data_IF_984938919353
#
_entry.id   IF_984938919353
#
_cell.length_a   1.000
_cell.length_b   1.000
_cell.length_c   1.000
_cell.angle_alpha   90.00
_cell.angle_beta   90.00
_cell.angle_gamma   90.00
#
_symmetry.space_group_name_H-M   'P 1'
#
loop_
_entity.id
_entity.type
_entity.pdbx_description
1 polymer ?
#
# COMPACT_ATOMS: atom_id res chain seq x y z
N UNK A 1 1.65 99.66 16.44
CA UNK A 1 2.21 98.08 17.18
C UNK A 1 1.31 97.37 15.91
N UNK A 2 2.58 96.64 15.28
CA UNK A 2 3.02 95.59 15.35
C UNK A 2 2.55 93.98 15.22
N UNK A 3 2.55 93.91 13.96
CA UNK A 3 3.00 92.69 13.54
C UNK A 3 3.64 91.46 14.19
N UNK A 4 2.87 90.14 14.15
CA UNK A 4 3.58 88.62 14.35
C UNK A 4 2.61 87.63 14.71
N UNK A 5 2.29 86.49 14.29
CA UNK A 5 2.72 85.66 13.37
C UNK A 5 3.14 84.20 13.40
N UNK A 6 2.18 84.03 12.48
CA UNK A 6 1.25 82.22 11.95
C UNK A 6 3.06 81.64 12.09
N UNK A 7 2.86 80.77 13.17
CA UNK A 7 3.86 79.88 13.38
C UNK A 7 3.87 78.52 12.41
N UNK A 8 4.74 78.18 11.23
CA UNK A 8 4.63 77.19 10.64
C UNK A 8 5.92 76.00 10.66
N UNK A 9 5.64 75.25 11.98
CA UNK A 9 7.40 74.50 12.35
C UNK A 9 6.71 73.36 13.44
N UNK A 10 5.30 72.59 12.86
CA UNK A 10 5.77 71.53 13.77
C UNK A 10 7.20 70.64 13.23
N UNK A 11 7.98 70.43 13.58
CA UNK A 11 9.11 69.74 13.64
C UNK A 11 9.15 67.92 12.82
N UNK A 12 9.76 67.88 11.86
CA UNK A 12 9.53 66.31 11.48
C UNK A 12 10.53 65.91 12.22
N UNK A 13 9.76 64.86 13.03
CA UNK A 13 10.80 63.91 14.55
C UNK A 13 10.99 62.35 13.68
N UNK A 14 11.06 62.32 12.71
CA UNK A 14 11.40 61.11 11.40
C UNK A 14 12.50 61.04 11.38
N UNK A 15 13.60 61.67 11.92
CA UNK A 15 15.14 60.96 11.59
C UNK A 15 16.15 60.55 12.23
N UNK A 16 15.41 59.57 13.10
CA UNK A 16 15.81 58.44 14.02
C UNK A 16 15.74 56.77 13.61
N UNK A 17 14.46 56.23 12.61
CA UNK A 17 14.85 55.23 12.82
C UNK A 17 15.86 54.49 11.97
N UNK A 18 15.93 52.97 12.64
CA UNK A 18 17.04 52.74 11.76
C UNK A 18 16.76 52.30 9.97
N UNK A 19 17.66 52.42 9.37
CA UNK A 19 16.69 51.84 8.29
C UNK A 19 16.32 50.19 8.19
N UNK A 20 14.98 50.42 8.25
CA UNK A 20 14.15 49.15 8.21
C UNK A 20 14.88 48.33 6.60
N UNK A 21 15.10 47.14 6.83
CA UNK A 21 15.30 45.89 5.72
C UNK A 21 13.85 46.23 5.24
N UNK A 22 13.61 47.36 3.83
CA UNK A 22 12.65 47.05 3.31
C UNK A 22 12.46 45.78 2.17
N UNK A 23 11.18 45.05 3.32
CA UNK A 23 10.87 44.07 2.46
C UNK A 23 10.19 44.05 1.01
N UNK A 24 11.21 43.34 -0.03
CA UNK A 24 10.87 43.34 -1.51
C UNK A 24 9.31 42.58 -1.30
N UNK A 25 8.42 43.89 -1.17
CA UNK A 25 6.96 42.92 -1.16
C UNK A 25 6.94 42.66 -3.08
N UNK A 26 7.42 43.47 -3.73
CA UNK A 26 7.88 42.98 -5.53
C UNK A 26 9.11 41.85 -6.08
N UNK A 27 8.92 40.84 -5.70
CA UNK A 27 9.93 39.81 -6.01
C UNK A 27 9.39 38.71 -5.32
N UNK A 28 9.00 38.22 -4.78
CA UNK A 28 8.25 36.83 -4.89
C UNK A 28 7.29 35.96 -5.16
N UNK A 29 6.61 36.95 -6.19
CA UNK A 29 5.47 36.56 -7.45
C UNK A 29 6.16 36.55 -8.83
N UNK A 30 7.73 37.25 -9.12
CA UNK A 30 8.19 37.57 -10.39
C UNK A 30 9.12 36.77 -10.90
N UNK A 31 9.96 36.01 -10.31
CA UNK A 31 10.70 34.77 -10.41
C UNK A 31 9.92 33.99 -11.76
N UNK A 32 9.17 33.28 -11.88
CA UNK A 32 8.67 32.54 -12.82
C UNK A 32 7.29 32.62 -13.38
N UNK A 33 7.04 33.68 -14.03
CA UNK A 33 5.64 34.08 -14.40
C UNK A 33 5.85 34.56 -15.99
N UNK A 34 6.47 33.85 -16.78
CA UNK A 34 6.25 34.38 -18.29
C UNK A 34 4.82 33.88 -18.59
N UNK A 35 3.83 34.80 -19.91
CA UNK A 35 3.10 34.78 -19.89
C UNK A 35 2.48 33.24 -20.61
N UNK A 36 3.43 32.51 -20.55
CA UNK A 36 3.23 30.77 -21.01
C UNK A 36 3.03 29.78 -19.47
N UNK A 37 3.38 30.26 -18.61
CA UNK A 37 3.28 29.91 -16.97
C UNK A 37 1.91 29.65 -16.57
N UNK A 38 0.84 30.11 -16.92
CA UNK A 38 -0.54 29.73 -16.73
C UNK A 38 -1.14 28.40 -17.56
N UNK A 39 -0.10 27.72 -18.59
CA UNK A 39 -0.65 26.73 -19.43
C UNK A 39 -1.51 25.96 -18.32
N UNK A 40 -2.05 25.10 -18.92
CA UNK A 40 -2.56 23.84 -18.08
C UNK A 40 -1.36 22.75 -18.33
N UNK A 41 -0.67 22.84 -19.25
CA UNK A 41 1.05 22.07 -19.15
C UNK A 41 1.78 22.36 -17.76
N UNK A 42 1.41 23.32 -17.67
CA UNK A 42 2.30 24.09 -15.99
C UNK A 42 1.88 22.90 -14.73
N UNK A 43 0.44 23.42 -14.54
CA UNK A 43 -0.64 23.04 -13.75
C UNK A 43 -0.81 21.34 -13.54
N UNK A 44 -0.95 20.57 -15.13
CA UNK A 44 -0.67 19.12 -14.46
C UNK A 44 0.86 18.83 -14.31
N UNK A 45 2.36 19.35 -14.31
CA UNK A 45 3.45 19.10 -14.12
C UNK A 45 3.48 19.31 -12.86
N UNK A 46 3.20 20.73 -12.34
CA UNK A 46 3.74 20.90 -11.08
C UNK A 46 2.58 19.59 -9.92
N UNK A 47 1.34 19.42 -10.10
CA UNK A 47 0.75 18.54 -9.54
C UNK A 47 0.80 17.37 -9.80
N UNK A 48 1.88 17.06 -11.31
CA UNK A 48 2.79 14.98 -11.37
C UNK A 48 4.07 15.25 -10.38
N UNK A 49 4.47 16.55 -10.14
CA UNK A 49 5.63 16.49 -8.77
C UNK A 49 5.14 16.29 -7.57
N UNK A 50 4.00 16.81 -7.09
CA UNK A 50 3.62 16.93 -5.72
C UNK A 50 2.87 15.39 -5.77
N UNK A 51 2.36 15.09 -6.81
CA UNK A 51 1.86 13.45 -6.47
C UNK A 51 3.04 12.70 -6.39
N UNK A 52 4.17 12.56 -7.09
CA UNK A 52 5.10 11.90 -6.51
C UNK A 52 6.27 12.03 -5.43
N UNK A 53 5.84 13.32 -5.34
CA UNK A 53 6.45 13.48 -3.90
C UNK A 53 5.35 12.90 -2.35
N UNK A 54 4.30 12.78 -2.46
CA UNK A 54 3.18 12.60 -1.84
C UNK A 54 3.36 10.76 -1.99
N UNK A 55 3.76 9.82 -3.31
CA UNK A 55 3.77 8.77 -3.57
C UNK A 55 4.68 7.75 -2.69
N UNK A 56 5.88 8.91 -3.06
CA UNK A 56 7.53 8.74 -2.70
C UNK A 56 7.26 8.56 -1.43
N UNK A 57 6.82 9.25 -0.19
CA UNK A 57 6.91 9.59 1.06
C UNK A 57 5.62 8.74 1.75
N UNK A 58 4.73 8.23 0.81
CA UNK A 58 4.03 7.04 1.24
C UNK A 58 4.72 5.53 1.46
N UNK A 59 5.17 5.63 0.26
CA UNK A 59 6.36 4.47 0.24
C UNK A 59 7.56 4.42 1.39
N UNK A 60 8.03 5.18 1.52
CA UNK A 60 8.83 4.98 2.64
C UNK A 60 8.75 5.32 4.16
N UNK A 61 7.25 6.12 4.27
CA UNK A 61 6.71 5.15 5.34
C UNK A 61 6.01 3.78 5.48
N UNK A 62 6.04 3.34 4.43
CA UNK A 62 5.55 1.50 4.49
C UNK A 62 6.85 1.06 4.68
N UNK A 63 7.93 1.29 3.68
CA UNK A 63 8.94 0.54 3.91
C UNK A 63 9.66 0.59 4.88
N UNK A 64 9.20 1.72 5.66
CA UNK A 64 9.82 2.13 7.43
C UNK A 64 9.51 0.35 7.94
N UNK A 65 7.92 0.73 8.40
CA UNK A 65 6.79 0.25 8.49
C UNK A 65 7.32 -1.54 8.59
N UNK A 66 7.05 -2.02 7.26
CA UNK A 66 7.26 -3.36 6.91
C UNK A 66 8.42 -4.00 7.19
N UNK A 67 9.87 -2.73 7.08
CA UNK A 67 11.26 -3.33 7.59
C UNK A 67 11.26 -3.55 9.07
N UNK A 68 10.67 -2.57 9.84
CA UNK A 68 10.92 -2.94 11.55
C UNK A 68 10.14 -4.03 11.65
N UNK A 69 8.98 -4.83 10.97
CA UNK A 69 8.43 -6.14 11.27
C UNK A 69 8.96 -6.90 10.48
N UNK A 70 9.56 -6.67 9.51
CA UNK A 70 10.46 -7.90 9.15
C UNK A 70 11.52 -8.19 9.91
N UNK A 71 12.05 -7.30 10.58
CA UNK A 71 13.62 -7.40 11.52
C UNK A 71 12.83 -8.32 12.77
N UNK A 72 11.88 -7.42 13.21
CA UNK A 72 11.20 -8.36 14.59
C UNK A 72 10.95 -9.95 14.51
N UNK A 73 10.16 -10.01 13.16
CA UNK A 73 9.96 -11.62 12.21
C UNK A 73 11.07 -11.97 12.20
N UNK A 74 12.27 -11.67 12.02
CA UNK A 74 13.41 -12.33 11.88
C UNK A 74 14.15 -12.31 13.11
N UNK A 75 14.65 -11.58 13.93
CA UNK A 75 14.59 -12.20 15.30
C UNK A 75 13.95 -13.03 16.01
N UNK A 76 12.61 -12.75 15.72
CA UNK A 76 11.76 -13.92 16.48
C UNK A 76 12.39 -15.44 15.97
N UNK A 77 12.37 -15.39 14.73
CA UNK A 77 13.12 -16.81 14.08
C UNK A 77 14.06 -17.56 14.35
N UNK A 78 15.13 -16.50 15.21
CA UNK A 78 16.16 -16.81 15.47
C UNK A 78 16.00 -18.39 16.75
N UNK A 79 15.25 -17.75 17.45
CA UNK A 79 14.83 -18.88 18.97
C UNK A 79 13.53 -20.09 18.24
N UNK A 80 13.25 -20.04 17.07
CA UNK A 80 12.63 -20.57 16.49
C UNK A 80 13.36 -21.71 15.76
N UNK A 81 14.32 -21.23 14.87
CA UNK A 81 15.38 -22.08 14.56
C UNK A 81 15.95 -22.41 15.16
N UNK A 82 16.64 -22.23 16.52
CA UNK A 82 17.20 -22.65 18.04
C UNK A 82 16.59 -23.66 18.24
N UNK A 83 15.37 -23.89 18.49
CA UNK A 83 14.20 -24.76 19.32
C UNK A 83 14.40 -26.00 17.94
N UNK A 84 13.88 -25.61 16.94
CA UNK A 84 13.57 -26.73 16.14
C UNK A 84 15.01 -27.35 15.78
N UNK A 85 16.16 -27.13 15.85
CA UNK A 85 17.33 -27.44 16.02
C UNK A 85 18.02 -28.28 17.22
N UNK A 86 17.62 -27.89 18.48
CA UNK A 86 17.54 -28.74 19.24
C UNK A 86 16.73 -29.57 19.53
N UNK A 87 15.18 -29.66 19.07
CA UNK A 87 14.38 -30.73 18.57
C UNK A 87 14.21 -31.89 18.26
N UNK A 88 15.02 -31.53 16.94
CA UNK A 88 16.28 -32.13 16.03
C UNK A 88 16.92 -33.49 16.85
N UNK A 89 17.78 -32.62 17.02
CA UNK A 89 19.25 -33.37 17.65
C UNK A 89 18.39 -34.29 18.73
N UNK A 90 17.34 -33.58 19.71
CA UNK A 90 17.06 -34.41 20.53
C UNK A 90 15.86 -35.77 20.21
N UNK A 91 15.29 -35.23 19.37
CA UNK A 91 14.62 -36.41 18.37
C UNK A 91 14.98 -37.84 18.55
N UNK A 92 16.67 -37.45 17.92
CA UNK A 92 17.30 -38.56 18.02
C UNK A 92 17.49 -39.75 19.08
N UNK A 93 18.17 -38.75 20.60
CA UNK A 93 18.20 -39.24 21.41
C UNK A 93 16.27 -40.04 21.99
N UNK A 94 15.52 -39.12 21.69
CA UNK A 94 14.06 -39.76 21.81
C UNK A 94 14.13 -41.12 21.10
N UNK A 95 14.37 -40.98 20.61
CA UNK A 95 14.23 -43.16 19.55
C UNK A 95 15.34 -43.90 19.71
N UNK A 96 16.26 -43.77 20.05
CA UNK A 96 17.46 -44.10 20.98
C UNK A 96 17.02 -44.57 22.32
N UNK A 97 16.64 -43.61 23.02
CA UNK A 97 15.74 -44.19 24.45
C UNK A 97 14.71 -45.18 24.37
N UNK A 98 13.81 -44.48 23.03
CA UNK A 98 12.62 -45.50 22.88
C UNK A 98 12.78 -47.10 22.42
N UNK A 99 14.45 -47.40 21.45
CA UNK A 99 14.62 -48.57 21.13
C UNK A 99 14.94 -49.23 22.36
N UNK A 100 15.45 -48.89 23.19
CA UNK A 100 16.83 -48.97 24.61
C UNK A 100 15.44 -49.63 25.61
N UNK A 101 14.53 -49.25 26.00
CA UNK A 101 13.60 -49.09 26.71
C UNK A 101 12.72 -50.70 26.00
N UNK A 102 12.49 -50.53 24.66
CA UNK A 102 12.02 -51.52 24.15
C UNK A 102 12.78 -52.75 24.31
N UNK A 103 14.36 -52.85 23.90
CA UNK A 103 15.02 -53.59 24.61
C UNK A 103 15.00 -54.22 25.19
N UNK A 104 14.78 -53.90 26.63
CA UNK A 104 14.72 -54.32 28.23
C UNK A 104 13.04 -55.41 27.92
N UNK A 105 12.15 -55.56 27.15
CA UNK A 105 11.51 -56.80 26.70
C UNK A 105 11.76 -57.53 25.59
N UNK A 106 12.82 -57.07 24.60
CA UNK A 106 12.54 -57.55 23.27
C UNK A 106 14.40 -57.83 22.86
N UNK A 107 14.99 -58.95 22.14
CA UNK A 107 16.51 -58.69 21.32
C UNK A 107 16.75 -57.00 21.23
N UNK A 108 17.38 -56.90 21.20
CA UNK A 108 17.83 -55.29 21.11
C UNK A 108 17.60 -55.02 19.47
N UNK A 109 18.35 -56.24 18.69
CA UNK A 109 17.60 -55.60 17.21
C UNK A 109 16.38 -55.28 17.10
N UNK A 110 15.40 -56.25 17.71
CA UNK A 110 14.11 -55.73 17.45
C UNK A 110 13.64 -54.32 17.83
N UNK A 111 13.82 -54.00 19.16
CA UNK A 111 13.59 -52.97 19.51
C UNK A 111 13.76 -51.64 18.70
N UNK A 112 15.33 -51.66 18.23
CA UNK A 112 15.82 -50.90 17.09
C UNK A 112 15.07 -51.34 15.66
N UNK A 113 14.21 -51.91 15.01
CA UNK A 113 14.14 -52.39 13.95
C UNK A 113 12.06 -51.64 14.39
N UNK A 114 11.48 -52.21 15.21
CA UNK A 114 10.37 -51.50 15.72
C UNK A 114 10.30 -49.84 15.52
N UNK A 115 11.78 -49.54 16.06
CA UNK A 115 11.43 -47.70 16.77
C UNK A 115 11.84 -47.15 15.19
N UNK A 116 12.83 -48.25 13.85
CA UNK A 116 12.30 -47.75 12.62
C UNK A 116 11.48 -47.60 11.92
N UNK A 117 10.89 -48.84 12.10
CA UNK A 117 9.20 -48.29 11.57
C UNK A 117 8.54 -47.71 11.50
N UNK A 118 8.23 -47.22 13.08
CA UNK A 118 7.60 -46.25 13.39
C UNK A 118 7.94 -44.66 12.94
N UNK A 119 9.51 -44.79 12.81
CA UNK A 119 10.23 -43.71 12.24
C UNK A 119 9.77 -43.24 10.91
N UNK A 120 9.28 -44.53 10.28
CA UNK A 120 9.30 -44.28 8.77
C UNK A 120 7.35 -44.04 8.52
N UNK A 121 6.85 -44.73 9.51
CA UNK A 121 5.31 -44.50 9.45
C UNK A 121 5.25 -42.71 9.78
N UNK A 122 5.90 -42.38 10.81
CA UNK A 122 5.42 -40.95 11.41
C UNK A 122 6.28 -39.69 10.03
N UNK A 123 7.05 -40.17 9.25
CA UNK A 123 7.79 -39.70 8.44
C UNK A 123 6.90 -39.63 7.31
N UNK A 124 6.42 -40.75 6.80
CA UNK A 124 5.82 -41.08 5.46
C UNK A 124 4.19 -39.91 5.97
N UNK A 125 3.82 -39.71 7.69
CA UNK A 125 2.70 -39.26 7.34
C UNK A 125 2.67 -38.00 7.41
N UNK A 126 4.05 -37.54 8.02
CA UNK A 126 4.10 -35.64 8.02
C UNK A 126 4.43 -35.29 6.49
N UNK A 127 5.32 -36.21 5.24
CA UNK A 127 5.58 -36.08 4.17
C UNK A 127 4.06 -35.70 3.82
N UNK A 128 3.72 -36.94 4.04
CA UNK A 128 1.82 -36.48 2.89
C UNK A 128 0.96 -35.37 3.51
N UNK A 129 0.81 -35.05 4.59
CA UNK A 129 0.30 -33.56 5.19
C UNK A 129 1.39 -33.08 4.75
N UNK A 130 1.88 -32.51 4.48
CA UNK A 130 3.10 -31.60 4.13
C UNK A 130 2.59 -31.12 2.69
N UNK A 131 3.13 -32.67 1.83
CA UNK A 131 2.29 -32.82 0.12
C UNK A 131 0.72 -32.01 0.06
N UNK A 132 0.00 -32.48 1.31
CA UNK A 132 -1.10 -32.36 0.63
C UNK A 132 -1.50 -30.69 1.06
N UNK A 133 -0.87 -30.11 1.83
CA UNK A 133 -1.08 -28.78 2.44
C UNK A 133 -0.31 -28.24 1.02
N UNK A 134 0.77 -28.01 0.54
CA UNK A 134 1.50 -27.62 -0.95
C UNK A 134 0.82 -27.53 -1.72
N UNK A 135 0.15 -28.74 -2.10
CA UNK A 135 -0.80 -28.83 -3.49
C UNK A 135 -2.22 -27.65 -3.32
N UNK A 136 -2.50 -27.98 -2.03
CA UNK A 136 -3.82 -26.73 -2.03
C UNK A 136 -3.32 -25.46 -2.25
N UNK A 137 -2.13 -24.99 -2.12
CA UNK A 137 -2.01 -23.59 -2.53
C UNK A 137 -2.43 -23.20 -3.64
N UNK A 138 -2.96 -22.66 -4.11
CA UNK A 138 -3.84 -22.44 -5.68
C UNK A 138 -2.39 -21.03 -5.83
N UNK A 139 -2.37 -21.43 -7.01
CA UNK A 139 -1.20 -20.59 -7.64
C UNK A 139 -1.85 -18.57 -7.50
N UNK A 140 -1.72 -17.15 -7.14
CA UNK A 140 -2.35 -16.60 -6.68
C UNK A 140 -2.85 -15.52 -8.42
N UNK A 141 -3.68 -16.27 -8.70
CA UNK A 141 -4.12 -16.37 -10.35
C UNK A 141 -4.60 -14.82 -10.65
N UNK A 142 -5.94 -14.49 -9.61
CA UNK A 142 -6.28 -13.25 -9.12
C UNK A 142 -5.62 -11.52 -9.52
N UNK A 143 -4.50 -11.90 -8.53
CA UNK A 143 -3.26 -11.03 -8.48
C UNK A 143 -2.58 -10.84 -10.09
N UNK A 144 -2.00 -11.88 -10.82
CA UNK A 144 -1.42 -12.09 -11.97
C UNK A 144 -2.62 -11.88 -12.80
N UNK A 145 -4.19 -12.48 -13.03
CA UNK A 145 -4.42 -11.03 -13.71
C UNK A 145 -4.99 -10.08 -14.08
N UNK A 146 -5.11 -9.56 -12.28
CA UNK A 146 -5.17 -7.78 -12.54
C UNK A 146 -4.26 -7.18 -12.84
N UNK A 147 -2.67 -7.40 -12.44
CA UNK A 147 -1.80 -6.80 -13.10
C UNK A 147 -1.58 -6.83 -14.87
N UNK A 148 -1.78 -8.18 -15.46
CA UNK A 148 -2.65 -8.05 -16.48
C UNK A 148 -3.07 -7.06 -17.33
N UNK A 149 -4.66 -7.35 -16.49
CA UNK A 149 -5.63 -6.65 -17.16
C UNK A 149 -5.15 -5.10 -17.41
N UNK A 150 -4.44 -4.38 -16.27
CA UNK A 150 -3.69 -2.74 -16.17
C UNK A 150 -2.65 -2.62 -16.97
N UNK A 151 -1.61 -3.70 -16.80
CA UNK A 151 -0.45 -4.06 -18.16
C UNK A 151 -1.19 -3.41 -19.34
N UNK A 152 -2.70 -4.09 -20.32
CA UNK A 152 -3.16 -4.20 -21.39
C UNK A 152 -3.68 -2.93 -21.97
N UNK A 153 -4.37 -2.21 -20.89
CA UNK A 153 -5.16 -0.89 -20.67
C UNK A 153 -3.98 0.25 -20.80
N UNK A 154 -2.34 0.01 -20.32
CA UNK A 154 -1.61 1.08 -20.41
C UNK A 154 -0.93 0.93 -21.75
N UNK A 155 -0.97 -0.27 -22.58
CA UNK A 155 -0.23 -0.50 -23.43
C UNK A 155 -0.35 0.73 -24.87
N UNK A 156 0.31 1.60 -25.48
CA UNK A 156 0.22 2.73 -26.09
C UNK A 156 -0.53 2.42 -27.71
N UNK A 157 -1.66 2.79 -27.72
CA UNK A 157 -2.54 1.98 -28.94
C UNK A 157 -3.95 1.61 -28.21
N UNK A 158 -4.08 1.37 -26.69
CA UNK A 158 -5.64 0.62 -26.36
C UNK A 158 -6.35 2.07 -26.34
N UNK A 159 -6.41 3.12 -26.36
CA UNK A 159 -6.86 4.38 -25.82
C UNK A 159 -7.70 4.68 -27.09
N UNK A 160 -8.08 3.61 -28.39
CA UNK A 160 -8.75 3.97 -29.96
C UNK A 160 -10.43 3.01 -29.74
N UNK A 161 -9.86 2.15 -29.15
CA UNK A 161 -11.41 1.10 -28.81
C UNK A 161 -12.15 1.72 -28.14
N UNK A 162 -11.57 1.98 -27.09
CA UNK A 162 -12.81 2.42 -26.08
C UNK A 162 -13.77 3.72 -26.86
N UNK A 163 -13.33 4.50 -26.86
CA UNK A 163 -13.85 5.58 -27.94
C UNK A 163 -14.44 5.70 -29.17
N UNK A 164 -14.10 4.55 -29.95
CA UNK A 164 -15.08 3.72 -30.72
C UNK A 164 -16.62 3.02 -30.11
N UNK A 165 -16.47 2.93 -28.98
CA UNK A 165 -17.85 2.17 -27.98
C UNK A 165 -18.73 3.07 -28.33
N UNK A 166 -18.47 4.42 -27.90
CA UNK A 166 -19.55 5.22 -27.03
C UNK A 166 -20.45 5.60 -27.63
N UNK A 167 -20.61 5.85 -29.11
CA UNK A 167 -21.15 6.39 -30.19
C UNK A 167 -23.09 5.95 -30.83
N UNK A 168 -23.34 4.75 -29.64
CA UNK A 168 -24.62 4.57 -30.09
C UNK A 168 -25.52 4.10 -28.79
N UNK A 169 -26.13 5.53 -28.38
CA UNK A 169 -27.48 5.31 -27.68
C UNK A 169 -27.60 6.55 -27.23
N UNK A 170 -27.83 7.95 -27.82
CA UNK A 170 -28.90 8.86 -26.96
C UNK A 170 -29.94 8.75 -27.85
N UNK A 171 -30.77 7.93 -27.83
CA UNK A 171 -32.40 8.01 -28.18
C UNK A 171 -32.90 8.91 -27.12
N UNK A 172 -33.46 9.77 -27.48
CA UNK A 172 -34.41 10.73 -26.17
C UNK A 172 -35.04 10.06 -25.27
N UNK A 173 -35.05 10.73 -23.99
CA UNK A 173 -36.24 10.55 -22.92
C UNK A 173 -37.47 10.96 -23.71
N UNK A 174 -38.52 9.64 -23.92
CA UNK A 174 -39.45 9.45 -24.12
C UNK A 174 -40.29 10.21 -22.95
N UNK A 175 -40.77 11.48 -23.15
CA UNK A 175 -42.01 11.96 -21.52
C UNK A 175 -43.29 11.21 -22.20
N UNK A 176 -43.77 10.22 -21.44
CA UNK A 176 -45.10 9.96 -21.71
C UNK A 176 -46.27 10.94 -21.47
N UNK A 177 -46.80 11.08 -22.04
CA UNK A 177 -47.84 12.13 -22.07
C UNK A 177 -48.56 11.88 -20.93
N UNK A 178 -49.48 13.42 -20.79
CA UNK A 178 -50.66 13.03 -19.36
C UNK A 178 -52.05 12.52 -20.37
N UNK A 179 -51.91 11.12 -18.95
CA UNK A 179 -53.52 10.89 -19.16
C UNK A 179 -53.92 10.80 -18.19
N UNK A 180 -54.58 12.09 -17.23
CA UNK A 180 -55.84 11.08 -16.63
C UNK A 180 -56.77 10.34 -17.10
N UNK A 181 -57.30 9.82 -16.41
CA UNK A 181 -58.83 9.44 -16.08
C UNK A 181 -58.75 8.08 -15.50
N UNK A 182 -59.59 8.75 -13.80
CA UNK A 182 -60.42 7.74 -13.46
C UNK A 182 -60.65 6.43 -13.34
N UNK A 183 -60.97 5.60 -12.23
CA UNK A 183 -61.94 4.62 -11.98
C UNK A 183 -61.42 4.69 -10.33
N UNK A 184 -62.60 4.96 -9.66
CA UNK A 184 -63.06 4.72 -8.23
C UNK A 184 -63.51 3.69 -7.70
N UNK A 185 -63.36 2.83 -6.57
CA UNK A 185 -63.87 1.85 -5.66
C UNK A 185 -64.34 0.63 -5.77
N UNK A 186 -63.74 -0.44 -4.81
CA UNK A 186 -64.68 -0.97 -4.24
C UNK A 186 -63.77 -2.14 -3.07
N UNK A 187 -63.86 -2.04 -1.89
CA UNK A 187 -64.99 -2.71 -1.19
C UNK A 187 -64.74 -4.23 -0.79
N UNK A 188 -64.01 -4.95 -0.11
CA UNK A 188 -64.75 -5.92 0.83
C UNK A 188 -63.11 -6.47 1.48
#
# INVERSE_FOLDING_TARGET
MSSAGHDPKRHQDWEGLPPIPSIPLSEENQAHAGPGDRSLGGLVREASVHLSTLIRAEVELARQEISAEVRKGLRGSVFFILALTVLAFSSFFLFFTAAELLAVWLPRWAGFGIVFLLMLLVSGALAFLGFRKVRGIRKPERTINSVRDTAYLLRPGGTQAAAAGGGADQSAPDVPGHQDRHRPESVR
#
